data_IF_963197612872
#
_entry.id   IF_963197612872
#
_cell.length_a   1.000
_cell.length_b   1.000
_cell.length_c   1.000
_cell.angle_alpha   90.00
_cell.angle_beta   90.00
_cell.angle_gamma   90.00
#
_symmetry.space_group_name_H-M   'P 1'
#
loop_
_entity.id
_entity.type
_entity.pdbx_description
1 polymer ?
#
# COMPACT_ATOMS: atom_id res chain seq x y z
N UNK A 1 6.90 -3.09 0.38
CA UNK A 1 5.71 -2.47 1.49
C UNK A 1 6.16 -2.78 2.92
N UNK A 2 6.74 -1.88 3.33
CA UNK A 2 6.88 -2.11 4.84
C UNK A 2 5.33 -1.55 6.08
N UNK A 3 5.39 -2.27 7.02
CA UNK A 3 4.51 -1.99 8.15
C UNK A 3 4.98 -1.97 9.23
N UNK A 4 4.65 -0.66 9.60
CA UNK A 4 5.95 -0.11 10.80
C UNK A 4 7.60 -0.83 10.62
N UNK A 5 7.88 -1.38 10.89
CA UNK A 5 9.75 -2.12 10.93
C UNK A 5 9.50 -3.45 10.49
N UNK A 6 8.25 -3.91 9.57
CA UNK A 6 8.35 -5.30 9.12
C UNK A 6 8.02 -5.34 7.63
N UNK A 7 8.88 -6.08 6.60
CA UNK A 7 8.67 -5.69 5.04
C UNK A 7 7.55 -6.96 5.02
N UNK A 8 6.32 -6.50 4.51
CA UNK A 8 5.26 -7.23 4.05
C UNK A 8 5.59 -8.27 2.76
N UNK A 9 5.95 -7.15 2.00
CA UNK A 9 5.90 -7.86 0.31
C UNK A 9 5.78 -6.70 -0.64
N UNK A 10 5.70 -6.70 -2.07
CA UNK A 10 5.10 -6.25 -3.37
C UNK A 10 3.62 -6.14 -3.85
N UNK A 11 2.91 -4.83 -3.36
CA UNK A 11 1.51 -4.76 -3.76
C UNK A 11 1.69 -4.64 -5.79
N UNK A 12 0.80 -5.24 -6.12
CA UNK A 12 0.77 -4.83 -7.51
C UNK A 12 -0.89 -4.43 -7.66
N UNK A 13 -1.18 -3.97 -6.91
CA UNK A 13 -2.70 -3.05 -6.69
C UNK A 13 -2.87 -3.12 -5.77
N UNK A 14 -4.49 -2.70 -5.25
CA UNK A 14 -5.32 -2.03 -4.22
C UNK A 14 -5.32 -3.08 -3.08
N UNK A 15 -6.08 -4.28 -3.77
CA UNK A 15 -6.32 -5.59 -3.02
C UNK A 15 -5.24 -6.12 -2.62
N UNK A 16 -4.30 -6.20 -2.98
CA UNK A 16 -2.68 -6.80 -2.49
C UNK A 16 -2.57 -5.74 -1.22
N UNK A 17 -2.93 -4.17 -0.95
CA UNK A 17 -2.75 -3.48 -0.31
C UNK A 17 -3.83 -3.89 1.09
N UNK A 18 -4.85 -4.18 0.38
CA UNK A 18 -5.68 -4.04 1.62
C UNK A 18 -5.49 -5.50 2.12
N UNK A 19 -5.33 -6.59 1.95
CA UNK A 19 -4.65 -7.85 2.01
C UNK A 19 -3.89 -7.48 3.19
N UNK A 20 -2.64 -6.68 3.21
CA UNK A 20 -1.53 -6.52 3.63
C UNK A 20 -1.91 -5.78 5.03
N UNK A 21 -2.86 -4.62 4.66
CA UNK A 21 -3.98 -3.82 5.87
C UNK A 21 -3.81 -4.92 7.19
N UNK A 22 -4.94 -5.85 6.52
CA UNK A 22 -5.84 -6.76 7.20
C UNK A 22 -4.63 -7.27 8.07
N UNK A 23 -3.30 -7.76 7.64
CA UNK A 23 -2.27 -9.17 7.95
C UNK A 23 -2.03 -7.82 9.36
N UNK A 24 -2.03 -6.60 9.09
CA UNK A 24 -0.68 -5.97 9.97
C UNK A 24 -2.54 -5.38 11.54
N UNK A 25 -3.62 -5.97 11.16
CA UNK A 25 -4.86 -5.82 12.37
C UNK A 25 -5.59 -4.48 12.03
N UNK A 26 -5.49 -3.71 10.91
CA UNK A 26 -6.08 -2.71 10.30
C UNK A 26 -6.91 -2.90 9.79
N UNK A 27 -8.65 -2.47 9.93
CA UNK A 27 -9.35 -2.64 8.91
C UNK A 27 -9.44 -1.61 7.95
N UNK A 28 -9.44 -2.35 6.57
CA UNK A 28 -9.30 -2.07 5.23
C UNK A 28 -10.80 -0.84 5.12
N UNK A 29 -11.56 -1.10 5.20
CA UNK A 29 -12.93 -0.18 5.03
C UNK A 29 -12.65 1.14 5.92
N UNK A 30 -12.21 1.39 7.03
CA UNK A 30 -11.86 2.54 7.83
C UNK A 30 -10.42 3.14 7.11
N UNK A 31 -9.92 2.54 5.72
CA UNK A 31 -8.67 3.10 5.13
C UNK A 31 -8.76 4.13 4.32
N UNK A 32 -8.57 5.50 4.47
CA UNK A 32 -8.46 6.17 2.92
C UNK A 32 -7.03 6.10 2.48
N UNK A 33 -7.25 5.59 1.25
CA UNK A 33 -5.60 5.33 0.43
C UNK A 33 -5.47 6.87 -0.04
N UNK A 34 -5.61 8.01 -0.01
CA UNK A 34 -5.36 9.27 -0.18
C UNK A 34 -5.34 9.88 1.13
N UNK A 35 -5.43 9.33 2.61
CA UNK A 35 -4.85 9.97 3.63
C UNK A 35 -3.28 9.77 4.07
N UNK A 36 -2.80 10.84 3.63
CA UNK A 36 -1.09 10.58 3.88
C UNK A 36 -0.40 10.86 5.19
N UNK A 37 -1.86 10.38 6.62
CA UNK A 37 -1.01 10.25 7.54
C UNK A 37 -1.76 9.12 7.82
N UNK A 38 -2.22 7.89 7.13
CA UNK A 38 -2.19 6.45 7.25
C UNK A 38 -0.71 5.91 5.54
N UNK A 39 -0.86 6.99 5.11
CA UNK A 39 -0.01 6.22 3.87
C UNK A 39 0.57 7.04 3.50
N UNK A 40 1.98 6.56 3.22
CA UNK A 40 3.17 7.46 3.05
C UNK A 40 3.31 7.18 1.36
N UNK A 41 3.02 7.08 0.34
CA UNK A 41 3.31 6.69 -1.33
C UNK A 41 5.04 6.85 -1.29
N UNK A 42 5.62 6.00 -1.86
CA UNK A 42 7.36 6.37 -2.32
C UNK A 42 7.16 6.20 -4.18
N UNK A 43 7.27 6.82 -5.01
CA UNK A 43 7.49 6.70 -6.13
C UNK A 43 6.51 7.48 -6.88
N UNK A 44 4.96 6.58 -6.77
CA UNK A 44 3.94 6.57 -7.21
C UNK A 44 2.68 6.76 -6.36
N UNK A 45 1.59 7.41 -6.74
CA UNK A 45 0.69 6.89 -5.71
C UNK A 45 -0.28 6.27 -5.74
N UNK A 46 -1.66 6.48 -5.02
CA UNK A 46 -2.55 5.38 -5.65
C UNK A 46 -3.22 4.75 -6.45
N UNK A 47 -2.68 5.71 -7.87
CA UNK A 47 -3.28 5.48 -9.14
C UNK A 47 -1.95 4.41 -10.02
N UNK A 48 -0.87 4.34 -9.43
CA UNK A 48 0.36 3.73 -9.78
C UNK A 48 0.76 2.41 -9.12
N UNK A 49 0.38 0.95 -9.71
CA UNK A 49 1.38 0.03 -8.95
C UNK A 49 1.57 -1.07 -10.11
N UNK A 50 2.68 -1.94 -9.59
CA UNK A 50 3.37 -2.33 -10.40
C UNK A 50 5.02 -1.34 -11.01
N UNK A 51 5.73 -2.25 -11.35
CA UNK A 51 6.88 -1.37 -12.23
C UNK A 51 6.56 -0.36 -12.80
N UNK A 52 7.49 0.89 -12.91
CA UNK A 52 7.26 1.58 -13.88
C UNK A 52 7.68 0.82 -15.16
N UNK A 53 6.74 1.36 -16.51
CA UNK A 53 7.40 0.61 -17.74
C UNK A 53 8.66 1.27 -17.92
N UNK A 54 9.65 0.24 -17.80
CA UNK A 54 10.76 1.05 -18.38
C UNK A 54 10.81 1.50 -19.90
N UNK A 55 10.94 2.61 -19.76
CA UNK A 55 11.69 3.47 -20.89
C UNK A 55 12.95 2.61 -21.94
#
# INVERSE_FOLDING_TARGET
MTIGDQIAGLAMGPADLFEFLRRAGLDPDLVELSDPTLIEWRGGGPERWGPEPSA
#
